data_IF_606389318650
#
_entry.id   IF_606389318650
#
_cell.length_a   1.000
_cell.length_b   1.000
_cell.length_c   1.000
_cell.angle_alpha   90.00
_cell.angle_beta   90.00
_cell.angle_gamma   90.00
#
_symmetry.space_group_name_H-M   'P 1'
#
loop_
_entity.id
_entity.type
_entity.pdbx_description
1 polymer ?
#
# COMPACT_ATOMS: atom_id res chain seq x y z
N UNK A 1 -31.08 -1.25 -15.47
CA UNK A 1 -30.94 -0.61 -13.77
C UNK A 1 -31.92 -0.59 -13.17
N UNK A 2 -31.96 -2.03 -12.32
CA UNK A 2 -32.86 -2.72 -11.41
C UNK A 2 -32.66 -2.19 -9.98
N UNK A 3 -31.22 -1.33 -9.26
CA UNK A 3 -30.99 -1.15 -8.15
C UNK A 3 -31.29 0.54 -8.20
N UNK A 4 -31.70 1.44 -8.90
CA UNK A 4 -31.43 3.06 -8.71
C UNK A 4 -30.42 3.06 -8.19
N UNK A 5 -29.41 2.71 -8.28
CA UNK A 5 -27.68 3.27 -7.90
C UNK A 5 -27.34 4.05 -8.95
N UNK A 6 -27.27 5.33 -8.62
CA UNK A 6 -25.93 6.83 -9.58
C UNK A 6 -24.90 5.99 -9.73
N UNK A 7 -24.72 6.56 -11.25
CA UNK A 7 -23.53 6.22 -11.87
C UNK A 7 -21.88 6.55 -11.13
N UNK A 8 -21.40 6.00 -11.24
CA UNK A 8 -20.00 6.28 -10.59
C UNK A 8 -19.65 7.33 -11.10
N UNK A 9 -18.71 8.21 -10.49
CA UNK A 9 -18.26 9.50 -10.97
C UNK A 9 -16.58 9.23 -11.40
N UNK A 10 -16.45 8.38 -10.60
CA UNK A 10 -14.85 7.71 -11.41
C UNK A 10 -14.70 6.02 -10.85
N UNK A 11 -14.14 5.86 -12.21
CA UNK A 11 -13.76 3.82 -11.98
C UNK A 11 -12.10 4.56 -11.89
N UNK A 12 -11.81 3.20 -10.45
CA UNK A 12 -10.31 3.17 -10.69
C UNK A 12 -9.63 1.73 -10.96
N UNK A 13 -8.71 1.53 -12.09
CA UNK A 13 -8.17 0.59 -12.35
C UNK A 13 -6.88 0.20 -11.47
N UNK A 14 -7.08 -1.30 -10.17
CA UNK A 14 -5.77 -0.94 -9.67
C UNK A 14 -4.94 -2.28 -10.33
N UNK A 15 -4.38 -2.02 -11.20
CA UNK A 15 -3.67 -3.17 -11.57
C UNK A 15 -2.21 -2.71 -11.99
N UNK A 16 -0.84 -3.17 -11.87
CA UNK A 16 0.60 -3.47 -11.53
C UNK A 16 0.98 -3.40 -13.03
N UNK A 17 2.21 -2.80 -14.27
CA UNK A 17 2.41 -3.29 -15.27
C UNK A 17 4.09 -3.03 -15.19
N UNK A 18 4.88 -3.96 -15.81
CA UNK A 18 5.77 -3.94 -15.80
C UNK A 18 6.33 -3.71 -17.13
N UNK A 19 7.72 -3.62 -17.87
CA UNK A 19 8.10 -3.03 -18.99
C UNK A 19 7.57 -4.22 -20.05
N UNK A 20 7.42 -5.33 -19.99
CA UNK A 20 6.81 -6.49 -20.96
C UNK A 20 5.22 -5.96 -20.46
N UNK A 21 4.27 -6.12 -19.79
CA UNK A 21 3.04 -5.27 -20.25
C UNK A 21 2.22 -4.55 -20.11
N UNK A 22 2.99 -3.26 -19.93
CA UNK A 22 2.76 -2.16 -19.78
C UNK A 22 2.06 -1.54 -21.32
N UNK A 23 2.64 -2.02 -22.76
CA UNK A 23 2.03 -1.49 -23.66
C UNK A 23 0.79 -1.91 -23.98
N UNK A 24 0.36 -3.49 -23.20
CA UNK A 24 -0.78 -4.17 -23.24
C UNK A 24 -2.14 -2.94 -22.23
N UNK A 25 -1.78 -2.98 -21.15
CA UNK A 25 -2.27 -2.62 -19.83
C UNK A 25 -2.22 -1.38 -20.46
N UNK A 26 -2.03 -0.18 -21.60
CA UNK A 26 -1.89 1.39 -21.72
C UNK A 26 -3.09 1.09 -23.05
N UNK A 27 -3.20 -0.14 -23.55
CA UNK A 27 -3.79 -0.16 -24.18
C UNK A 27 -5.35 -0.52 -23.91
N UNK A 28 -5.74 -0.68 -23.16
CA UNK A 28 -6.71 -1.45 -22.35
C UNK A 28 -7.76 -0.32 -21.72
N UNK A 29 -6.67 0.23 -21.28
CA UNK A 29 -7.35 1.83 -20.45
C UNK A 29 -7.70 2.73 -21.51
N UNK A 30 -7.00 2.78 -22.59
CA UNK A 30 -7.45 3.70 -23.96
C UNK A 30 -8.94 2.82 -24.57
N UNK A 31 -8.97 1.52 -24.57
CA UNK A 31 -10.24 0.42 -24.72
C UNK A 31 -11.28 1.19 -23.75
N UNK A 32 -11.02 1.28 -22.35
CA UNK A 32 -11.99 1.10 -22.10
C UNK A 32 -12.14 2.91 -21.51
N UNK A 33 -11.50 3.52 -21.58
CA UNK A 33 -12.20 5.10 -22.04
C UNK A 33 -12.61 5.80 -23.61
N UNK A 34 -12.39 4.82 -24.48
CA UNK A 34 -13.28 4.76 -25.36
C UNK A 34 -14.61 4.19 -25.42
N UNK A 35 -14.94 3.55 -24.74
CA UNK A 35 -16.05 2.24 -24.40
C UNK A 35 -17.24 3.73 -24.18
N UNK A 36 -18.58 3.97 -24.77
CA UNK A 36 -19.46 4.88 -24.38
C UNK A 36 -20.08 4.85 -23.58
N UNK A 37 -20.21 3.95 -22.72
CA UNK A 37 -20.61 3.84 -21.12
C UNK A 37 -19.57 4.57 -20.41
N UNK A 38 -18.28 4.44 -20.63
CA UNK A 38 -18.07 5.41 -19.74
C UNK A 38 -17.53 6.72 -20.31
N UNK A 39 -18.18 7.48 -21.42
CA UNK A 39 -17.86 8.72 -21.23
C UNK A 39 -18.09 10.11 -20.56
N UNK A 40 -18.33 9.83 -19.69
CA UNK A 40 -19.06 10.41 -18.08
C UNK A 40 -18.21 10.35 -17.00
N UNK A 41 -17.32 8.95 -17.11
CA UNK A 41 -16.74 8.76 -15.75
C UNK A 41 -15.61 8.44 -15.99
N UNK A 42 -14.73 9.63 -14.87
CA UNK A 42 -13.57 9.31 -14.71
C UNK A 42 -12.97 8.32 -14.73
N UNK A 43 -11.26 8.30 -15.04
CA UNK A 43 -11.07 6.62 -15.00
C UNK A 43 -9.69 7.23 -14.89
N UNK A 44 -9.12 6.46 -13.45
CA UNK A 44 -7.99 6.53 -12.74
C UNK A 44 -7.29 5.28 -12.99
N UNK A 45 -6.41 5.31 -12.31
CA UNK A 45 -5.07 4.09 -11.79
C UNK A 45 -4.20 4.25 -10.91
N UNK A 46 -3.89 3.13 -10.25
CA UNK A 46 -2.99 3.13 -8.94
C UNK A 46 -1.68 3.12 -9.20
N UNK A 47 -0.81 4.25 -8.91
CA UNK A 47 0.40 4.53 -9.35
C UNK A 47 1.57 4.05 -8.29
N UNK A 48 2.50 3.22 -8.83
CA UNK A 48 3.55 2.88 -7.53
C UNK A 48 4.96 4.28 -7.55
N UNK A 49 5.40 4.06 -6.20
CA UNK A 49 6.73 5.19 -5.63
C UNK A 49 7.96 5.29 -7.07
N UNK A 50 8.06 3.90 -7.89
CA UNK A 50 8.95 3.78 -8.37
C UNK A 50 8.67 4.13 -9.86
N UNK A 51 7.05 4.27 -10.06
CA UNK A 51 6.60 4.77 -10.84
C UNK A 51 6.36 6.30 -11.43
N UNK A 52 6.17 7.27 -10.53
CA UNK A 52 6.56 8.14 -9.92
C UNK A 52 7.93 8.63 -10.66
N UNK A 53 9.16 8.30 -10.03
CA UNK A 53 10.37 8.68 -9.81
C UNK A 53 11.08 8.01 -11.15
N UNK A 54 10.62 7.10 -11.91
CA UNK A 54 11.38 7.00 -13.47
C UNK A 54 10.20 6.71 -14.48
N UNK A 55 9.15 7.51 -14.02
CA UNK A 55 8.20 8.02 -15.22
C UNK A 55 8.53 8.31 -16.58
N UNK A 56 9.10 8.23 -16.72
CA UNK A 56 9.86 8.26 -18.56
C UNK A 56 10.39 7.06 -18.94
N UNK A 57 10.89 6.35 -18.06
CA UNK A 57 10.75 4.74 -18.75
C UNK A 57 10.14 3.64 -18.04
N UNK A 58 8.95 4.15 -17.29
CA UNK A 58 8.33 3.34 -16.76
C UNK A 58 6.66 3.15 -17.38
N UNK A 59 6.44 4.30 -17.94
CA UNK A 59 5.48 5.50 -18.69
C UNK A 59 4.43 5.56 -18.11
N UNK A 60 3.70 6.47 -18.68
CA UNK A 60 2.49 7.39 -18.01
C UNK A 60 0.90 6.64 -18.72
N UNK A 61 0.06 6.28 -17.44
CA UNK A 61 -0.80 5.76 -18.59
C UNK A 61 -2.03 6.27 -18.46
N UNK A 62 -2.75 5.96 -19.80
CA UNK A 62 -3.37 7.09 -20.74
C UNK A 62 -5.04 7.46 -19.77
N UNK A 63 -4.96 7.46 -18.41
CA UNK A 63 -5.82 7.95 -17.32
C UNK A 63 -6.24 9.35 -17.07
N UNK A 64 -7.19 9.93 -16.38
CA UNK A 64 -7.86 10.86 -16.57
C UNK A 64 -6.49 11.61 -14.86
N UNK A 65 -6.45 10.63 -14.09
CA UNK A 65 -5.75 10.78 -12.89
C UNK A 65 -5.14 10.04 -12.39
N UNK A 66 -4.17 9.59 -11.67
CA UNK A 66 -3.90 8.59 -11.22
C UNK A 66 -3.66 8.37 -9.02
N UNK A 67 -3.32 7.77 -8.14
CA UNK A 67 -3.53 7.46 -6.90
C UNK A 67 -2.20 6.66 -7.00
N UNK A 68 -1.33 7.49 -5.97
CA UNK A 68 -0.30 7.13 -5.71
C UNK A 68 -0.60 6.24 -4.38
N UNK A 69 0.04 5.04 -4.87
CA UNK A 69 0.06 4.39 -3.61
C UNK A 69 1.58 4.71 -2.65
N UNK A 70 1.37 5.45 -1.33
CA UNK A 70 2.68 5.83 -0.58
C UNK A 70 2.99 4.51 0.55
N UNK A 71 3.09 3.49 0.43
CA UNK A 71 3.27 2.15 0.88
C UNK A 71 3.98 0.89 0.15
N UNK A 72 4.43 -0.02 0.51
CA UNK A 72 5.23 -0.90 0.07
C UNK A 72 6.44 -0.81 -0.83
N UNK A 73 6.72 0.06 -0.26
CA UNK A 73 8.38 0.60 -0.74
C UNK A 73 9.80 0.09 -0.35
N UNK A 74 9.91 -0.59 0.75
CA UNK A 74 10.51 -1.96 1.01
C UNK A 74 10.74 -2.82 0.53
N UNK A 75 11.94 -3.82 0.66
CA UNK A 75 11.92 -5.14 0.13
C UNK A 75 11.47 -6.01 1.11
N UNK A 76 10.32 -6.86 0.59
CA UNK A 76 9.78 -7.68 1.69
C UNK A 76 10.89 -9.34 1.73
N UNK A 77 11.61 -9.24 0.38
CA UNK A 77 13.10 -10.53 0.66
C UNK A 77 13.82 -10.01 1.54
N UNK A 78 14.22 -8.47 2.22
CA UNK A 78 15.03 -8.13 3.21
C UNK A 78 14.61 -8.55 4.39
N UNK A 79 14.81 -9.68 5.42
CA UNK A 79 14.70 -9.88 6.28
C UNK A 79 15.08 -8.93 7.57
N UNK A 80 15.97 -8.06 7.67
CA UNK A 80 16.52 -7.13 8.04
C UNK A 80 15.98 -5.77 7.88
N UNK A 81 15.11 -5.59 6.97
CA UNK A 81 14.70 -4.19 6.47
C UNK A 81 13.49 -4.04 8.01
N UNK A 82 13.46 -2.84 8.34
CA UNK A 82 12.41 -2.48 9.63
C UNK A 82 11.26 -2.41 9.43
N UNK A 83 10.94 -2.05 8.69
CA UNK A 83 9.22 -2.09 8.16
C UNK A 83 9.34 -1.78 6.63
N UNK A 84 8.97 -2.63 5.83
CA UNK A 84 8.73 -3.18 4.23
C UNK A 84 7.40 -2.19 3.83
N UNK A 85 6.37 -1.87 4.33
CA UNK A 85 5.04 -0.89 4.59
C UNK A 85 5.84 0.72 4.00
N UNK A 86 6.08 1.36 5.55
CA UNK A 86 6.22 2.74 4.43
C UNK A 86 8.13 2.89 6.11
N UNK A 87 8.77 3.68 5.12
CA UNK A 87 10.06 3.93 5.63
C UNK A 87 10.36 4.87 5.08
N UNK A 88 10.89 5.93 5.92
CA UNK A 88 10.93 7.82 5.75
C UNK A 88 11.95 7.44 5.05
N UNK A 89 12.82 7.23 4.84
CA UNK A 89 13.91 7.24 4.31
C UNK A 89 14.05 6.77 2.70
N UNK A 90 13.46 5.64 2.73
CA UNK A 90 12.75 5.43 1.59
C UNK A 90 12.18 6.18 0.66
N UNK A 91 11.45 6.13 1.24
CA UNK A 91 9.92 7.54 1.00
C UNK A 91 10.70 9.09 0.25
N UNK A 92 11.51 9.37 1.37
CA UNK A 92 12.43 10.71 0.93
C UNK A 92 13.15 10.36 -0.68
N UNK A 93 12.73 9.41 -1.14
CA UNK A 93 13.75 9.08 -2.38
C UNK A 93 12.94 9.30 -3.32
N UNK A 94 12.13 10.00 -3.72
CA UNK A 94 10.66 9.41 -4.34
C UNK A 94 9.26 10.71 -4.21
N UNK A 95 9.71 11.09 -3.33
CA UNK A 95 8.57 12.27 -2.88
C UNK A 95 8.79 13.82 -3.86
N UNK A 96 10.39 13.71 -3.89
CA UNK A 96 10.29 15.13 -4.78
C UNK A 96 9.99 14.98 -6.58
N UNK A 97 9.78 14.25 -6.91
CA UNK A 97 9.10 13.41 -8.27
C UNK A 97 7.82 13.28 -8.19
N UNK A 98 6.75 14.08 -7.14
CA UNK A 98 5.88 13.86 -7.55
C UNK A 98 5.01 14.52 -8.45
N UNK A 99 5.81 16.30 -7.81
CA UNK A 99 5.39 17.51 -8.59
C UNK A 99 5.61 17.45 -10.19
N UNK A 100 6.87 16.45 -10.90
CA UNK A 100 6.94 16.32 -12.00
C UNK A 100 6.42 15.19 -12.76
N UNK A 101 5.44 14.54 -11.79
CA UNK A 101 4.73 13.50 -12.88
C UNK A 101 3.52 13.93 -12.99
N UNK A 102 3.32 13.72 -15.01
CA UNK A 102 2.79 14.25 -15.55
C UNK A 102 1.05 14.20 -15.03
N UNK A 103 0.49 13.21 -14.34
CA UNK A 103 -0.86 12.71 -14.19
C UNK A 103 -1.17 13.73 -12.88
N UNK A 104 -2.65 14.03 -12.66
CA UNK A 104 -2.95 14.84 -11.40
C UNK A 104 -3.02 13.17 -10.29
N UNK A 105 -2.62 13.74 -9.24
CA UNK A 105 -2.33 12.06 -7.85
C UNK A 105 -2.99 12.82 -7.27
N UNK A 106 -3.71 11.78 -6.45
CA UNK A 106 -4.50 11.48 -5.41
C UNK A 106 -3.72 10.34 -4.37
N UNK A 107 -4.05 10.41 -2.98
CA UNK A 107 -3.14 9.90 -2.73
C UNK A 107 -3.67 8.78 -1.59
N UNK A 108 -3.18 7.41 -1.12
CA UNK A 108 -3.43 6.12 -0.55
C UNK A 108 -2.12 6.41 0.76
N UNK A 109 -2.70 6.08 1.43
CA UNK A 109 -2.07 6.07 2.74
C UNK A 109 -2.20 4.46 3.72
N UNK A 110 -1.54 4.27 3.91
CA UNK A 110 -1.53 2.49 4.33
C UNK A 110 -2.28 2.52 5.92
N UNK A 111 -2.65 1.76 6.28
CA UNK A 111 -3.42 1.86 7.79
C UNK A 111 -3.48 -0.15 8.46
N UNK A 112 -2.42 -0.57 7.39
CA UNK A 112 -2.73 -2.29 7.50
C UNK A 112 -1.20 -2.71 8.57
N UNK A 113 -1.43 -3.96 8.47
CA UNK A 113 -0.52 -5.08 9.01
C UNK A 113 -0.29 -6.08 8.52
N UNK A 114 0.45 -6.93 8.32
CA UNK A 114 1.09 -7.78 7.92
C UNK A 114 2.37 -8.72 8.31
N UNK A 115 2.28 -10.26 8.46
CA UNK A 115 3.62 -11.25 9.02
C UNK A 115 4.09 -12.01 8.10
N UNK A 116 5.85 -11.70 7.74
CA UNK A 116 6.80 -12.19 7.02
C UNK A 116 6.89 -13.41 7.46
N UNK A 117 7.01 -14.21 6.77
CA UNK A 117 7.73 -15.68 7.33
C UNK A 117 8.94 -16.01 6.60
N UNK A 118 9.94 -15.90 7.19
CA UNK A 118 11.18 -16.65 6.67
C UNK A 118 11.62 -17.74 7.37
N UNK A 119 12.51 -18.14 5.99
CA UNK A 119 12.95 -19.60 6.68
C UNK A 119 14.77 -19.51 6.11
N UNK A 120 15.81 -19.83 6.66
CA UNK A 120 16.99 -19.08 5.95
C UNK A 120 17.25 -18.32 4.93
N UNK A 121 16.31 -17.11 5.76
CA UNK A 121 16.37 -15.66 5.30
C UNK A 121 15.28 -15.66 3.53
N UNK A 122 14.82 -16.59 3.20
CA UNK A 122 13.82 -16.41 2.33
C UNK A 122 12.29 -16.50 2.77
N UNK A 123 11.65 -15.41 2.11
CA UNK A 123 10.13 -15.11 2.09
C UNK A 123 9.62 -16.27 1.70
N UNK A 124 8.92 -17.10 2.75
CA UNK A 124 7.69 -18.50 2.48
C UNK A 124 6.67 -17.94 2.25
N UNK A 125 6.30 -16.69 2.95
CA UNK A 125 4.78 -16.46 3.25
C UNK A 125 4.42 -14.62 3.91
N UNK A 126 3.82 -14.42 3.27
CA UNK A 126 2.59 -13.31 3.95
C UNK A 126 1.64 -13.83 4.50
N UNK A 127 1.29 -13.60 5.67
CA UNK A 127 0.08 -13.46 6.40
C UNK A 127 -0.38 -11.84 6.52
N UNK A 128 -1.80 -11.81 6.17
CA UNK A 128 -2.78 -10.86 5.96
C UNK A 128 -4.21 -10.92 6.63
N UNK A 129 -4.98 -10.34 7.48
CA UNK A 129 -3.67 -9.17 8.03
C UNK A 129 -3.03 -10.14 8.94
N UNK A 130 -2.01 -9.96 10.07
CA UNK A 130 -1.35 -10.15 11.14
C UNK A 130 -1.01 -9.28 12.06
N UNK A 131 -1.47 -8.89 13.09
CA UNK A 131 -0.75 -8.12 14.29
C UNK A 131 0.35 -8.38 15.82
N UNK A 132 0.86 -7.95 16.29
CA UNK A 132 1.99 -8.68 17.24
C UNK A 132 0.97 -9.40 18.61
N UNK A 133 0.18 -8.51 18.78
CA UNK A 133 -0.77 -8.72 19.49
C UNK A 133 -2.00 -10.14 19.65
N UNK A 134 -1.85 -10.84 18.44
CA UNK A 134 -2.60 -12.33 17.90
C UNK A 134 -1.12 -13.37 17.77
N UNK A 135 0.36 -12.94 18.37
CA UNK A 135 1.28 -14.15 18.86
C UNK A 135 1.33 -14.42 19.82
N UNK A 136 1.67 -15.57 19.89
CA UNK A 136 1.26 -16.60 20.98
C UNK A 136 2.86 -16.75 21.74
N UNK A 137 3.31 -16.28 22.88
CA UNK A 137 4.30 -16.78 23.55
C UNK A 137 4.83 -18.34 23.69
N UNK A 138 3.61 -19.45 23.71
CA UNK A 138 3.65 -20.68 23.90
C UNK A 138 4.54 -21.23 22.67
N UNK A 139 4.48 -20.53 21.38
CA UNK A 139 4.63 -20.42 20.09
C UNK A 139 5.79 -19.90 19.80
N UNK A 140 5.66 -18.81 20.05
CA UNK A 140 7.09 -18.06 19.36
C UNK A 140 8.02 -17.34 20.82
N UNK A 141 9.23 -16.94 20.24
CA UNK A 141 10.15 -16.77 21.35
C UNK A 141 10.32 -15.18 20.34
N UNK A 142 9.90 -13.61 21.05
CA UNK A 142 10.62 -12.63 20.72
C UNK A 142 12.37 -12.46 20.53
N UNK A 143 12.68 -12.14 19.49
CA UNK A 143 14.10 -11.94 18.82
C UNK A 143 14.40 -10.56 19.11
N UNK A 144 13.54 -9.84 18.48
CA UNK A 144 13.76 -8.34 18.20
C UNK A 144 12.17 -7.51 18.17
N UNK A 145 12.18 -6.23 18.27
CA UNK A 145 10.52 -5.40 18.54
C UNK A 145 9.60 -5.96 17.69
N UNK A 146 9.91 -6.30 16.24
CA UNK A 146 8.68 -7.07 15.42
C UNK A 146 9.34 -8.20 15.09
N UNK A 147 10.40 -9.17 15.22
CA UNK A 147 10.78 -9.72 15.12
C UNK A 147 10.32 -11.81 15.85
N UNK A 148 9.95 -12.43 15.59
CA UNK A 148 9.63 -13.91 16.12
C UNK A 148 10.03 -14.88 15.94
N UNK A 149 11.10 -16.06 16.60
CA UNK A 149 11.19 -17.06 16.28
C UNK A 149 10.59 -18.47 16.33
N UNK A 150 10.01 -18.81 15.94
CA UNK A 150 9.30 -20.53 15.89
C UNK A 150 9.90 -21.04 17.12
N UNK A 151 9.19 -21.86 18.34
CA UNK A 151 9.82 -22.11 18.94
C UNK A 151 9.79 -23.53 18.80
N UNK A 152 9.11 -24.51 17.76
CA UNK A 152 8.71 -25.75 17.35
C UNK A 152 7.91 -25.85 16.01
N UNK A 153 8.06 -27.00 16.14
CA UNK A 153 6.87 -27.53 14.56
C UNK A 153 5.16 -27.30 15.01
N UNK A 154 4.90 -26.89 14.30
CA UNK A 154 3.54 -26.30 14.72
C UNK A 154 2.42 -26.08 13.49
N UNK A 155 1.39 -25.63 13.44
CA UNK A 155 0.29 -25.08 12.90
C UNK A 155 -0.10 -23.62 13.13
N UNK A 156 -0.17 -22.37 12.74
CA UNK A 156 -0.60 -21.04 12.77
C UNK A 156 -0.84 -20.51 11.48
N UNK A 157 -2.17 -19.68 11.75
CA UNK A 157 -2.53 -19.04 10.14
C UNK A 157 -2.88 -20.40 9.07
N UNK A 158 -3.39 -21.68 9.38
CA UNK A 158 -2.85 -22.57 8.12
C UNK A 158 -1.62 -22.88 7.57
N UNK A 159 -0.80 -22.31 8.31
CA UNK A 159 0.22 -22.72 7.62
C UNK A 159 1.27 -23.50 8.55
N UNK A 160 2.41 -24.51 8.33
CA UNK A 160 2.99 -25.15 8.86
C UNK A 160 4.14 -24.57 9.50
N UNK A 161 4.98 -24.14 11.14
CA UNK A 161 5.61 -23.72 11.05
C UNK A 161 6.53 -24.61 11.66
N UNK A 162 8.10 -24.40 11.03
CA UNK A 162 9.48 -25.41 11.50
C UNK A 162 10.11 -24.54 12.70
N UNK A 163 10.52 -25.42 13.47
CA UNK A 163 11.48 -25.15 14.49
C UNK A 163 12.46 -23.85 13.76
N UNK A 164 12.07 -22.96 14.36
CA UNK A 164 13.49 -22.01 13.82
C UNK A 164 12.92 -20.93 12.62
N UNK A 165 12.04 -21.11 11.89
CA UNK A 165 11.13 -19.97 11.25
C UNK A 165 11.03 -19.10 11.92
N UNK A 166 11.33 -17.44 11.13
CA UNK A 166 11.36 -16.18 11.79
C UNK A 166 9.60 -15.75 11.29
N UNK A 167 9.11 -14.90 12.40
CA UNK A 167 8.40 -14.64 11.63
C UNK A 167 8.01 -12.95 12.21
N UNK A 168 8.17 -12.17 10.82
CA UNK A 168 8.38 -10.56 11.22
C UNK A 168 7.02 -10.30 11.13
N UNK A 169 6.17 -9.25 11.44
CA UNK A 169 5.44 -8.69 12.19
C UNK A 169 6.15 -6.66 11.72
N UNK A 170 5.23 -5.87 10.41
CA UNK A 170 5.28 -5.08 10.09
C UNK A 170 3.76 -4.59 10.36
N UNK A 171 3.57 -3.39 10.90
CA UNK A 171 2.36 -2.20 11.15
C UNK A 171 2.64 -1.27 11.02
N UNK A 172 1.83 -0.30 10.52
CA UNK A 172 1.22 0.85 10.26
C UNK A 172 0.06 1.38 11.23
N UNK A 173 1.15 2.10 12.22
CA UNK A 173 0.31 2.36 13.47
C UNK A 173 0.17 3.71 13.40
N UNK A 174 -1.39 3.80 14.09
CA UNK A 174 -1.77 5.57 13.96
C UNK A 174 -0.67 6.38 13.60
N UNK A 175 0.42 6.09 14.47
CA UNK A 175 1.69 7.44 14.26
C UNK A 175 2.54 7.44 13.01
N UNK A 176 2.64 6.31 12.42
CA UNK A 176 3.14 6.11 11.17
C UNK A 176 2.16 6.77 10.05
N UNK A 177 1.34 6.28 10.15
CA UNK A 177 0.44 6.76 9.09
C UNK A 177 0.34 7.96 9.02
N UNK A 178 0.31 8.58 10.40
CA UNK A 178 0.25 10.32 10.30
C UNK A 178 1.84 10.79 10.22
N UNK A 179 3.02 10.10 9.99
CA UNK A 179 4.42 10.60 9.54
C UNK A 179 4.43 10.67 8.03
N UNK A 180 3.52 8.96 7.51
CA UNK A 180 3.31 9.04 6.37
C UNK A 180 2.71 10.40 5.20
N UNK A 181 1.33 10.60 5.89
CA UNK A 181 0.56 11.45 5.24
C UNK A 181 1.38 12.69 5.79
N UNK A 182 1.82 13.58 6.64
CA UNK A 182 2.57 14.61 6.68
C UNK A 182 3.63 14.67 5.91
N UNK A 183 4.43 13.67 5.58
CA UNK A 183 6.02 13.52 4.43
C UNK A 183 5.54 13.58 3.13
N UNK A 184 3.99 12.84 2.93
CA UNK A 184 3.72 13.13 1.75
C UNK A 184 2.93 14.53 1.20
N UNK A 185 1.93 14.99 2.14
CA UNK A 185 1.48 16.24 2.15
C UNK A 185 2.48 17.45 2.13
N UNK A 186 3.69 17.65 2.54
CA UNK A 186 4.62 18.31 1.95
C UNK A 186 5.04 18.51 0.54
N UNK A 187 5.18 17.74 -0.02
CA UNK A 187 5.48 17.32 -1.67
C UNK A 187 4.17 17.68 -2.44
N UNK A 188 2.96 17.57 -1.85
CA UNK A 188 1.92 17.47 -2.85
C UNK A 188 1.33 19.41 -3.02
N UNK A 189 1.37 19.74 -4.25
CA UNK A 189 1.33 21.16 -4.48
C UNK A 189 0.31 20.96 -5.01
N UNK A 190 -1.06 20.62 -5.21
CA UNK A 190 -2.61 20.25 -5.67
C UNK A 190 -3.24 21.12 -4.54
N UNK A 191 -4.35 21.41 -5.25
CA UNK A 191 -5.12 22.22 -4.29
C UNK A 191 -6.31 21.85 -3.86
N UNK A 192 -6.17 20.44 -4.58
CA UNK A 192 -7.34 19.35 -4.13
C UNK A 192 -6.97 18.04 -4.16
N UNK A 193 -6.84 17.22 -3.36
CA UNK A 193 -6.42 15.76 -3.44
C UNK A 193 -7.54 14.95 -2.91
N UNK A 194 -7.67 13.90 -3.31
CA UNK A 194 -8.88 12.78 -2.76
C UNK A 194 -7.83 12.07 -1.74
N UNK A 195 -7.61 11.42 -0.60
CA UNK A 195 -6.95 10.86 0.49
C UNK A 195 -7.54 9.56 0.60
N UNK A 196 -6.98 8.47 0.40
CA UNK A 196 -7.45 7.22 0.61
C UNK A 196 -7.04 6.37 1.75
N UNK A 197 -7.60 6.10 3.06
CA UNK A 197 -6.83 4.66 3.43
C UNK A 197 -6.92 3.79 3.37
N UNK A 198 -5.56 2.63 2.85
CA UNK A 198 -5.80 1.72 2.36
C UNK A 198 -5.70 0.39 3.33
N UNK A 199 -6.65 -0.20 4.15
CA UNK A 199 -7.88 -0.54 3.41
C UNK A 199 -8.99 -0.17 4.56
N UNK A 200 -9.82 -0.54 4.00
CA UNK A 200 -11.41 -0.61 5.14
C UNK A 200 -11.39 -1.94 5.57
N UNK A 201 -10.98 -2.50 6.60
CA UNK A 201 -11.25 -3.23 7.13
C UNK A 201 -11.70 -3.16 8.97
N UNK A 202 -12.43 -4.16 9.46
CA UNK A 202 -13.40 -4.10 10.92
C UNK A 202 -11.65 -4.45 11.57
N UNK A 203 -11.08 -4.73 11.34
CA UNK A 203 -9.87 -4.92 12.39
C UNK A 203 -9.13 -3.87 12.79
N UNK A 204 -9.05 -3.14 11.06
CA UNK A 204 -7.90 -1.92 11.45
C UNK A 204 -9.13 -0.97 11.66
N UNK A 205 -10.07 -0.68 11.59
CA UNK A 205 -10.79 0.37 12.57
C UNK A 205 -10.92 0.33 13.74
N UNK A 206 -10.63 -0.72 14.40
CA UNK A 206 -10.50 -0.92 16.00
C UNK A 206 -9.08 -0.52 16.23
N UNK A 207 -8.06 -0.60 15.90
CA UNK A 207 -6.62 -0.08 15.61
C UNK A 207 -6.27 1.56 15.58
N UNK A 208 -7.79 2.20 15.28
CA UNK A 208 -7.55 3.57 14.91
C UNK A 208 -8.70 4.14 15.28
N UNK A 209 -8.68 5.68 15.89
CA UNK A 209 -9.29 6.05 16.69
C UNK A 209 -9.81 7.73 15.31
N UNK A 210 -11.16 7.91 15.58
CA UNK A 210 -11.82 8.78 14.62
C UNK A 210 -10.89 10.12 14.50
N UNK A 211 -9.95 10.23 15.99
CA UNK A 211 -8.86 11.40 15.75
C UNK A 211 -7.38 10.68 15.17
N UNK A 212 -7.07 9.99 15.20
CA UNK A 212 -5.99 9.49 14.17
C UNK A 212 -6.36 9.49 12.60
N UNK A 213 -7.85 9.35 12.27
CA UNK A 213 -8.37 9.09 11.08
C UNK A 213 -8.25 10.81 10.66
N UNK A 214 -8.80 11.66 11.13
CA UNK A 214 -9.05 12.82 10.75
C UNK A 214 -7.41 13.59 11.42
N UNK A 215 -6.51 13.12 12.01
CA UNK A 215 -5.51 14.15 12.04
C UNK A 215 -4.75 13.60 10.50
N UNK A 216 -4.80 12.08 10.23
CA UNK A 216 -4.27 11.96 8.68
C UNK A 216 -4.69 12.99 7.53
N UNK A 217 -5.97 12.83 7.12
CA UNK A 217 -6.93 13.91 6.59
C UNK A 217 -6.36 15.12 6.48
N UNK A 218 -6.35 15.87 7.62
CA UNK A 218 -6.32 17.03 7.97
C UNK A 218 -4.59 17.48 7.29
N UNK A 219 -3.69 16.77 7.18
CA UNK A 219 -2.59 16.78 6.88
C UNK A 219 -2.41 17.41 4.93
N UNK A 220 -3.88 16.88 4.48
CA UNK A 220 -3.46 17.33 3.05
C UNK A 220 -4.71 18.72 3.20
N UNK A 221 -5.36 19.05 3.69
CA UNK A 221 -6.16 20.33 4.02
C UNK A 221 -5.05 21.66 3.77
#
# INVERSE_FOLDING_TARGET
DTNNLALPTEIQIDCDWTASTRQNYFILLQTIKQYPAFNKIQISSTIRLHQIKYYKTTGVPPVDKGLLMFYNMGNIEDDKSVNSIYDENIAAQYVDNINAYPLALDAAIACYSWGLLYDSHQLLRIFYPLYQDEISDSLFSKVENNTYKANGNFYFEGQFFVSGNILKIETMTPELSLRAAEQLARNFHNEKINVILFHLDEIILKKYSNEDLEAIYNCFE
#
